data_IF_953056814114
#
_entry.id   IF_953056814114
#
_cell.length_a   1.000
_cell.length_b   1.000
_cell.length_c   1.000
_cell.angle_alpha   90.00
_cell.angle_beta   90.00
_cell.angle_gamma   90.00
#
_symmetry.space_group_name_H-M   'P 1'
#
loop_
_entity.id
_entity.type
_entity.pdbx_description
1 polymer ?
#
# COMPACT_ATOMS: atom_id res chain seq x y z
N UNK A 1 7.96 -9.33 8.85
CA UNK A 1 9.54 -9.95 8.41
C UNK A 1 9.68 -10.70 7.80
N UNK A 2 10.11 -10.99 6.41
CA UNK A 2 10.14 -12.11 5.66
C UNK A 2 11.18 -13.19 6.66
N UNK A 3 11.06 -13.90 7.65
CA UNK A 3 12.01 -14.64 8.43
C UNK A 3 12.75 -15.89 7.38
N UNK A 4 12.42 -16.50 6.90
CA UNK A 4 12.54 -17.21 5.78
C UNK A 4 14.03 -16.75 4.88
N UNK A 5 12.95 -15.20 4.14
CA UNK A 5 14.55 -14.68 3.24
C UNK A 5 15.22 -14.15 4.02
N UNK A 6 15.08 -13.76 5.23
CA UNK A 6 16.29 -12.91 6.16
C UNK A 6 17.45 -14.26 6.34
N UNK A 7 16.81 -15.99 6.88
CA UNK A 7 17.92 -16.14 6.84
C UNK A 7 18.52 -16.91 5.79
N UNK A 8 18.00 -17.31 4.65
CA UNK A 8 19.09 -17.62 3.73
C UNK A 8 19.97 -16.43 3.02
N UNK A 9 19.42 -15.36 3.34
CA UNK A 9 20.18 -13.77 2.90
C UNK A 9 21.47 -14.20 4.17
N UNK A 10 21.38 -14.33 5.41
CA UNK A 10 22.79 -14.85 6.28
C UNK A 10 23.09 -16.24 6.12
N UNK A 11 22.90 -17.41 5.70
CA UNK A 11 23.42 -18.47 5.06
C UNK A 11 24.00 -18.48 3.76
N UNK A 12 23.75 -17.67 2.95
CA UNK A 12 24.31 -17.28 1.44
C UNK A 12 25.19 -16.66 1.59
N UNK A 13 25.44 -15.21 2.55
CA UNK A 13 26.22 -14.39 2.62
C UNK A 13 27.76 -14.12 4.33
N UNK A 14 27.02 -15.42 5.06
CA UNK A 14 27.87 -15.67 5.93
C UNK A 14 29.47 -16.76 5.45
N UNK A 15 30.81 -15.90 5.93
CA UNK A 15 31.91 -16.61 5.35
C UNK A 15 32.27 -17.13 7.33
N UNK A 16 32.25 -18.39 7.15
CA UNK A 16 33.19 -19.26 8.53
C UNK A 16 34.30 -19.07 8.83
N UNK A 17 35.23 -18.79 7.63
CA UNK A 17 36.34 -18.95 7.45
C UNK A 17 36.98 -17.30 8.11
N UNK A 18 36.86 -16.89 9.08
CA UNK A 18 37.73 -15.51 9.06
C UNK A 18 38.53 -15.92 10.65
N UNK A 19 39.76 -15.60 10.08
CA UNK A 19 40.84 -15.35 10.79
C UNK A 19 40.37 -14.38 12.15
N UNK A 20 40.80 -15.04 13.75
CA UNK A 20 40.23 -14.23 14.62
C UNK A 20 41.74 -14.13 15.78
N UNK A 21 43.11 -14.62 14.90
CA UNK A 21 44.43 -14.22 15.54
C UNK A 21 44.69 -12.74 15.94
N UNK A 22 44.34 -11.94 15.38
CA UNK A 22 45.01 -10.14 15.47
C UNK A 22 43.77 -9.22 16.47
N UNK A 23 43.83 -8.80 16.70
CA UNK A 23 43.03 -7.23 17.57
C UNK A 23 42.20 -7.14 16.56
N UNK A 24 42.52 -6.69 15.01
CA UNK A 24 42.51 -5.62 14.13
C UNK A 24 41.39 -6.80 13.36
N UNK A 25 41.82 -8.01 13.43
CA UNK A 25 41.03 -9.57 12.63
C UNK A 25 39.43 -9.79 13.35
N UNK A 26 39.60 -9.38 14.67
CA UNK A 26 38.77 -9.32 14.93
C UNK A 26 37.24 -8.85 14.85
N UNK A 27 37.54 -6.96 15.22
CA UNK A 27 37.18 -6.19 14.69
C UNK A 27 36.96 -5.99 13.55
N UNK A 28 37.41 -6.62 12.38
CA UNK A 28 36.82 -6.55 10.85
C UNK A 28 35.90 -7.90 10.69
N UNK A 29 36.01 -8.63 11.55
CA UNK A 29 35.18 -9.76 11.56
C UNK A 29 33.81 -9.49 12.28
N UNK A 30 33.77 -8.49 13.41
CA UNK A 30 32.46 -8.21 13.52
C UNK A 30 31.90 -7.41 12.38
N UNK A 31 32.33 -6.41 12.22
CA UNK A 31 32.06 -5.04 11.23
C UNK A 31 31.33 -6.04 10.29
N UNK A 32 32.64 -6.79 10.01
CA UNK A 32 31.09 -7.71 8.31
C UNK A 32 30.15 -8.32 8.86
N UNK A 33 30.49 -9.43 10.05
CA UNK A 33 29.11 -9.80 11.20
C UNK A 33 27.93 -9.09 10.64
N UNK A 34 28.17 -7.48 11.33
CA UNK A 34 26.93 -6.56 11.97
C UNK A 34 26.36 -5.88 10.36
N UNK A 35 27.21 -6.29 9.19
CA UNK A 35 26.92 -5.37 8.01
C UNK A 35 26.07 -6.63 6.90
N UNK A 36 26.36 -7.96 7.21
CA UNK A 36 25.56 -9.43 6.63
C UNK A 36 24.20 -9.08 7.72
N UNK A 37 23.75 -8.84 8.86
CA UNK A 37 23.03 -8.69 9.53
C UNK A 37 21.89 -7.89 9.20
N UNK A 38 22.20 -6.30 8.78
CA UNK A 38 21.75 -5.33 8.65
C UNK A 38 21.43 -5.21 6.83
N UNK A 39 22.39 -6.19 6.14
CA UNK A 39 21.78 -6.21 4.90
C UNK A 39 20.64 -7.10 4.64
N UNK A 40 20.55 -8.45 5.10
CA UNK A 40 20.24 -9.12 5.63
C UNK A 40 18.57 -8.84 6.14
N UNK A 41 18.17 -7.72 7.14
CA UNK A 41 16.94 -7.30 7.85
C UNK A 41 16.49 -6.60 6.30
N UNK A 42 17.53 -5.41 5.70
CA UNK A 42 16.74 -4.65 4.86
C UNK A 42 16.38 -5.29 3.64
N UNK A 43 16.32 -6.75 3.20
CA UNK A 43 16.31 -7.37 2.22
C UNK A 43 14.72 -7.90 2.61
N UNK A 44 14.85 -8.45 3.80
CA UNK A 44 13.42 -9.06 4.21
C UNK A 44 12.66 -8.14 4.46
N UNK A 45 12.99 -6.93 4.88
CA UNK A 45 12.40 -5.67 4.93
C UNK A 45 11.17 -5.21 4.05
N UNK A 46 12.25 -4.76 2.49
CA UNK A 46 11.96 -4.59 1.47
C UNK A 46 10.70 -5.25 1.03
N UNK A 47 10.38 -6.83 0.59
CA UNK A 47 9.66 -7.69 0.44
C UNK A 47 8.49 -7.25 0.82
N UNK A 48 7.71 -6.70 2.04
CA UNK A 48 6.71 -5.91 2.53
C UNK A 48 6.50 -4.67 1.90
N UNK A 49 7.18 -3.86 1.86
CA UNK A 49 7.21 -2.91 1.43
C UNK A 49 5.96 -2.49 -0.41
N UNK A 50 7.10 -3.64 -1.19
CA UNK A 50 6.23 -4.15 -2.21
C UNK A 50 5.01 -4.30 -2.43
N UNK A 51 4.71 -5.04 -1.52
CA UNK A 51 2.82 -5.76 -1.36
C UNK A 51 2.19 -4.74 -0.94
N UNK A 52 2.19 -3.56 -0.29
CA UNK A 52 1.27 -2.89 0.09
C UNK A 52 1.27 -2.06 -1.27
N UNK A 53 1.43 -1.80 -2.65
CA UNK A 53 0.84 -1.41 -3.31
C UNK A 53 -0.20 -2.09 -3.86
N UNK A 54 -0.83 -2.20 -3.29
CA UNK A 54 -2.69 -2.60 -3.95
C UNK A 54 -3.59 -1.27 -4.09
N UNK A 55 -2.40 -0.62 -5.31
CA UNK A 55 -3.11 0.23 -6.19
C UNK A 55 -4.40 0.04 -6.80
N UNK A 56 -5.46 -0.24 -6.14
CA UNK A 56 -6.86 0.04 -6.71
C UNK A 56 -6.84 1.17 -7.32
N UNK A 57 -6.76 2.01 -7.98
CA UNK A 57 -6.54 2.63 -8.78
C UNK A 57 -7.95 3.48 -8.64
N UNK A 58 -8.21 4.06 -7.51
CA UNK A 58 -9.60 5.00 -7.41
C UNK A 58 -9.62 6.25 -8.29
N UNK A 59 -10.33 6.37 -9.10
CA UNK A 59 -10.32 7.41 -10.18
C UNK A 59 -10.20 8.76 -9.67
N UNK A 60 -9.39 9.69 -10.70
CA UNK A 60 -9.05 10.62 -9.82
C UNK A 60 -9.78 11.53 -9.37
N UNK A 61 -11.61 11.87 -9.57
CA UNK A 61 -12.45 12.42 -9.67
C UNK A 61 -13.40 12.26 -8.20
N UNK A 62 -12.81 10.59 -7.95
CA UNK A 62 -13.42 10.04 -6.50
C UNK A 62 -12.56 10.29 -5.75
N UNK A 63 -11.19 10.08 -5.81
CA UNK A 63 -9.96 10.53 -5.01
C UNK A 63 -10.32 12.40 -4.44
N UNK A 64 -10.60 13.31 -5.50
CA UNK A 64 -11.04 14.51 -5.30
C UNK A 64 -12.60 14.37 -4.37
N UNK A 65 -13.06 13.94 -4.68
CA UNK A 65 -14.42 14.15 -4.00
C UNK A 65 -14.02 13.59 -2.79
N UNK A 66 -13.25 12.58 -2.22
CA UNK A 66 -13.17 12.25 -0.74
C UNK A 66 -12.33 13.43 0.23
N UNK A 67 -11.50 13.94 -0.92
CA UNK A 67 -10.74 14.99 -0.48
C UNK A 67 -11.46 16.13 0.29
N UNK A 68 -12.46 16.83 -0.84
CA UNK A 68 -13.43 17.85 -0.69
C UNK A 68 -14.07 17.22 0.54
N UNK A 69 -14.89 15.96 0.61
CA UNK A 69 -15.93 15.71 1.80
C UNK A 69 -14.87 15.84 3.31
N UNK A 70 -13.70 15.54 2.92
CA UNK A 70 -13.05 15.10 4.31
C UNK A 70 -12.46 16.80 4.65
N UNK A 71 -12.23 18.26 3.93
CA UNK A 71 -12.18 19.48 4.12
C UNK A 71 -13.21 19.93 4.62
N UNK A 72 -14.70 19.64 3.76
CA UNK A 72 -15.89 19.93 4.36
C UNK A 72 -16.31 19.85 6.20
N UNK A 73 -16.08 18.20 6.44
CA UNK A 73 -16.08 17.93 7.14
C UNK A 73 -15.28 18.46 8.79
N UNK A 74 -13.93 18.98 7.95
CA UNK A 74 -12.77 19.50 9.18
C UNK A 74 -13.28 20.53 9.30
N UNK A 75 -13.76 21.35 8.20
CA UNK A 75 -14.20 22.69 9.11
C UNK A 75 -15.36 23.05 9.24
N UNK A 76 -17.04 21.99 9.12
CA UNK A 76 -17.83 22.15 10.19
C UNK A 76 -17.59 21.85 11.34
N UNK A 77 -16.44 20.95 11.53
CA UNK A 77 -16.15 20.06 12.75
C UNK A 77 -15.75 21.57 13.71
N UNK A 78 -14.88 22.41 13.11
CA UNK A 78 -14.43 23.79 13.86
C UNK A 78 -15.58 25.33 13.79
N UNK A 79 -16.32 25.18 12.61
CA UNK A 79 -17.26 26.46 12.56
C UNK A 79 -18.43 26.00 13.72
N UNK A 80 -19.06 24.82 13.36
CA UNK A 80 -19.89 23.73 14.06
C UNK A 80 -21.36 24.48 13.08
N UNK A 81 -21.20 25.48 11.99
CA UNK A 81 -22.30 26.34 11.30
C UNK A 81 -23.41 25.62 10.72
N UNK A 82 -24.50 25.65 10.63
CA UNK A 82 -25.80 24.54 9.88
C UNK A 82 -25.38 24.70 7.88
N UNK A 83 -24.53 26.00 8.00
CA UNK A 83 -24.05 25.78 6.33
C UNK A 83 -23.26 24.92 6.08
N UNK A 84 -22.11 25.09 6.86
CA UNK A 84 -21.22 24.33 6.32
C UNK A 84 -21.09 22.68 6.52
N UNK A 85 -22.24 22.41 7.60
CA UNK A 85 -23.31 21.19 7.61
C UNK A 85 -23.86 20.57 6.16
N UNK A 86 -24.49 21.50 5.91
CA UNK A 86 -25.09 21.66 4.49
C UNK A 86 -24.30 20.92 3.38
N UNK A 87 -23.28 21.71 3.59
CA UNK A 87 -22.22 21.56 2.36
C UNK A 87 -21.25 20.00 2.55
N UNK A 88 -21.20 19.46 3.94
CA UNK A 88 -20.74 18.14 4.12
C UNK A 88 -21.47 17.08 3.74
N UNK A 89 -22.89 17.31 4.16
CA UNK A 89 -24.17 16.59 3.83
C UNK A 89 -24.07 16.39 2.41
N UNK A 90 -24.26 17.48 1.66
CA UNK A 90 -24.08 17.58 0.18
C UNK A 90 -23.18 16.39 -0.39
N UNK A 91 -21.91 17.05 -0.45
CA UNK A 91 -20.76 16.20 -0.78
C UNK A 91 -20.99 14.39 -0.46
N UNK A 92 -20.90 14.25 1.23
CA UNK A 92 -21.43 13.22 1.01
C UNK A 92 -22.34 12.35 0.53
N UNK A 93 -23.54 13.12 0.12
CA UNK A 93 -24.98 12.35 -0.63
C UNK A 93 -24.24 11.95 -1.99
N UNK A 94 -23.29 13.12 -2.60
CA UNK A 94 -23.11 12.95 -3.73
C UNK A 94 -22.03 11.59 -3.85
N UNK A 95 -21.30 11.55 -3.10
CA UNK A 95 -20.04 10.34 -3.11
C UNK A 95 -20.62 9.41 -3.18
N UNK A 96 -21.62 9.21 -2.43
CA UNK A 96 -22.24 7.49 -2.35
C UNK A 96 -23.41 7.82 -3.67
N UNK A 97 -24.03 8.61 -4.25
CA UNK A 97 -24.51 8.27 -5.76
C UNK A 97 -23.36 7.82 -6.52
N UNK A 98 -22.54 8.43 -6.36
CA UNK A 98 -20.94 8.58 -7.79
C UNK A 98 -20.56 7.25 -7.20
N UNK A 99 -20.31 6.39 -6.14
CA UNK A 99 -19.86 5.55 -6.06
C UNK A 99 -20.93 4.14 -6.56
N UNK A 100 -22.75 4.10 -6.15
CA UNK A 100 -23.25 3.42 -6.55
C UNK A 100 -23.53 3.69 -8.58
N UNK A 101 -23.80 4.83 -8.99
CA UNK A 101 -23.04 4.81 -10.59
C UNK A 101 -22.11 3.87 -10.89
N UNK A 102 -21.02 4.46 -10.43
CA UNK A 102 -19.51 3.20 -10.82
C UNK A 102 -19.61 2.12 -11.01
N UNK A 103 -20.79 1.31 -9.45
CA UNK A 103 -20.51 -0.06 -9.12
C UNK A 103 -21.75 -0.55 -10.10
N UNK A 104 -22.71 0.39 -10.69
CA UNK A 104 -23.97 -0.33 -11.32
C UNK A 104 -23.16 -0.20 -12.46
N UNK A 105 -22.38 0.62 -13.41
CA UNK A 105 -21.21 0.45 -14.43
C UNK A 105 -20.82 -0.63 -14.88
N UNK A 106 -19.93 -0.29 -13.78
CA UNK A 106 -18.98 -2.00 -13.91
C UNK A 106 -19.98 -3.17 -13.90
N UNK A 107 -21.48 -3.52 -13.04
CA UNK A 107 -21.65 -5.06 -12.98
C UNK A 107 -22.53 -4.89 -14.32
N UNK A 108 -22.88 -3.74 -15.04
CA UNK A 108 -23.88 -3.40 -16.47
C UNK A 108 -22.67 -4.35 -17.59
N UNK A 109 -21.44 -3.10 -17.33
CA UNK A 109 -20.07 -3.69 -18.48
C UNK A 109 -19.68 -4.98 -18.49
N UNK A 110 -20.22 -5.80 -16.65
CA UNK A 110 -19.65 -7.40 -17.03
C UNK A 110 -20.84 -8.21 -17.72
N UNK A 111 -22.28 -7.85 -17.60
CA UNK A 111 -23.25 -8.56 -18.22
C UNK A 111 -22.95 -8.22 -19.26
N UNK A 112 -22.94 -7.07 -20.08
CA UNK A 112 -22.94 -7.51 -21.40
C UNK A 112 -21.91 -7.66 -22.02
N UNK A 113 -20.80 -7.93 -21.05
CA UNK A 113 -18.97 -9.18 -21.57
C UNK A 113 -19.60 -10.58 -21.63
N UNK A 114 -20.93 -10.95 -21.38
CA UNK A 114 -21.01 -12.45 -21.12
C UNK A 114 -22.00 -12.43 -21.81
N UNK A 115 -22.89 -11.76 -22.47
CA UNK A 115 -24.16 -11.64 -23.44
C UNK A 115 -23.45 -11.63 -24.83
N UNK A 116 -22.35 -11.02 -25.55
CA UNK A 116 -21.96 -10.85 -26.59
C UNK A 116 -21.31 -12.42 -26.85
N UNK A 117 -21.22 -13.14 -25.73
CA UNK A 117 -20.78 -14.76 -26.38
C UNK A 117 -21.93 -15.83 -26.93
N UNK A 118 -22.56 -15.55 -26.73
CA UNK A 118 -24.11 -16.17 -26.56
C UNK A 118 -25.29 -16.01 -27.49
N UNK A 119 -24.86 -15.10 -28.53
CA UNK A 119 -25.31 -14.47 -29.70
C UNK A 119 -25.26 -14.99 -31.18
N UNK A 120 -24.09 -16.15 -30.96
CA UNK A 120 -23.55 -16.63 -32.31
C UNK A 120 -24.12 -18.09 -32.35
N UNK A 121 -25.49 -17.76 -33.92
CA UNK A 121 -25.84 -19.05 -34.03
C UNK A 121 -25.79 -18.50 -35.72
#
# INVERSE_FOLDING_TARGET
MNWDQFRESIDQNINLNTFLKTPDNIVDAVQKFTEIIQTAAWKSLFVRLKCQKNSLTVPAHISELITQKRHARDRWQHTRFPSDKSIYNNLTSFLKRTLNKLRNDSFNDWISSLTTKDGSM
#
